data_IF_378026131374
#
_entry.id   IF_378026131374
#
_cell.length_a   1.000
_cell.length_b   1.000
_cell.length_c   1.000
_cell.angle_alpha   90.00
_cell.angle_beta   90.00
_cell.angle_gamma   90.00
#
_symmetry.space_group_name_H-M   'P 1'
#
loop_
_entity.id
_entity.type
_entity.pdbx_description
1 polymer ?
#
# COMPACT_ATOMS: atom_id res chain seq x y z
N UNK A 1 15.97 10.69 14.88
CA UNK A 1 15.02 9.83 15.99
C UNK A 1 15.89 8.94 16.67
N UNK A 2 16.26 8.61 17.79
CA UNK A 2 16.35 7.47 18.90
C UNK A 2 15.24 6.76 18.98
N UNK A 3 14.67 5.79 18.63
CA UNK A 3 13.85 4.83 18.86
C UNK A 3 14.10 4.16 20.36
N UNK A 4 13.58 3.92 21.28
CA UNK A 4 13.83 2.99 22.42
C UNK A 4 12.99 1.64 21.85
N UNK A 5 14.10 0.65 21.73
CA UNK A 5 13.94 -0.78 21.45
C UNK A 5 14.22 -1.52 22.76
N UNK A 6 13.05 -2.52 22.72
CA UNK A 6 13.07 -3.44 23.94
C UNK A 6 13.29 -4.81 23.18
N UNK A 7 14.41 -5.81 23.99
CA UNK A 7 15.11 -6.67 23.70
C UNK A 7 14.02 -8.00 24.05
N UNK A 8 13.31 -8.40 22.40
CA UNK A 8 12.45 -9.72 22.95
C UNK A 8 12.70 -10.89 22.72
N UNK A 9 13.87 -11.32 22.35
CA UNK A 9 14.51 -12.38 22.68
C UNK A 9 16.23 -12.37 22.08
N UNK A 10 16.88 -14.13 21.67
CA UNK A 10 18.39 -14.16 21.38
C UNK A 10 18.16 -15.46 20.78
N UNK A 11 18.93 -15.70 20.29
CA UNK A 11 19.05 -17.20 19.77
C UNK A 11 20.46 -17.15 18.77
N UNK A 12 21.10 -18.34 18.80
CA UNK A 12 22.07 -18.85 17.94
C UNK A 12 22.03 -19.65 16.50
N UNK A 13 22.51 -19.82 15.65
CA UNK A 13 22.76 -20.09 14.84
C UNK A 13 23.55 -21.25 14.82
N UNK A 14 23.34 -22.30 14.36
CA UNK A 14 24.46 -23.56 14.59
C UNK A 14 25.38 -23.36 13.64
N UNK A 15 26.84 -24.19 13.35
CA UNK A 15 28.14 -23.99 11.99
C UNK A 15 27.01 -25.07 11.13
N UNK A 16 27.65 -24.73 10.45
CA UNK A 16 27.29 -26.01 9.14
C UNK A 16 28.83 -26.34 8.35
N UNK A 17 29.28 -26.55 9.34
CA UNK A 17 30.64 -27.32 9.15
C UNK A 17 30.50 -28.83 8.50
N UNK A 18 28.87 -29.44 9.46
CA UNK A 18 28.87 -30.79 9.19
C UNK A 18 28.62 -31.19 7.57
N UNK A 19 28.00 -30.02 6.88
CA UNK A 19 27.75 -30.13 5.68
C UNK A 19 29.00 -29.57 4.82
N UNK A 20 30.10 -29.07 5.33
CA UNK A 20 30.95 -28.70 4.18
C UNK A 20 30.71 -26.84 3.45
N UNK A 21 30.00 -26.54 5.03
CA UNK A 21 29.75 -25.35 4.84
C UNK A 21 28.37 -24.62 3.29
N UNK A 22 27.83 -25.98 3.14
CA UNK A 22 27.03 -26.06 1.88
C UNK A 22 25.29 -25.69 2.41
N UNK A 23 24.96 -25.95 3.14
CA UNK A 23 23.45 -25.68 3.78
C UNK A 23 23.53 -24.65 4.62
N UNK A 24 22.56 -23.58 4.79
CA UNK A 24 21.80 -22.66 5.72
C UNK A 24 21.10 -22.76 6.56
N UNK A 25 21.28 -22.49 7.60
CA UNK A 25 20.14 -22.35 8.62
C UNK A 25 19.33 -21.43 8.92
N UNK A 26 17.65 -21.93 8.65
CA UNK A 26 16.59 -21.22 8.70
C UNK A 26 16.31 -20.96 10.33
N UNK A 27 15.79 -19.88 10.92
CA UNK A 27 15.24 -19.96 11.73
C UNK A 27 14.05 -18.91 12.27
N UNK A 28 12.98 -19.57 12.22
CA UNK A 28 11.41 -18.98 12.62
C UNK A 28 11.46 -18.84 13.99
N UNK A 29 11.13 -17.72 14.53
CA UNK A 29 10.71 -17.16 15.78
C UNK A 29 9.60 -16.33 16.03
N UNK A 30 8.32 -17.12 16.50
CA UNK A 30 7.16 -16.72 16.91
C UNK A 30 7.55 -15.53 18.19
N UNK A 31 6.47 -14.47 18.16
CA UNK A 31 6.21 -12.95 18.84
C UNK A 31 4.84 -12.82 18.55
N UNK A 32 4.36 -12.68 19.97
CA UNK A 32 3.42 -11.72 20.14
C UNK A 32 3.45 -10.27 20.03
N UNK A 33 4.48 -9.89 20.03
CA UNK A 33 4.79 -8.42 20.16
C UNK A 33 4.30 -7.30 19.15
N UNK A 34 3.15 -6.61 19.40
CA UNK A 34 3.01 -5.27 18.30
C UNK A 34 4.53 -4.63 18.33
N UNK A 35 4.84 -3.84 17.18
CA UNK A 35 5.56 -3.21 16.59
C UNK A 35 5.68 -2.95 14.88
N UNK A 36 6.15 -1.53 15.02
CA UNK A 36 6.18 -1.00 14.33
C UNK A 36 8.16 -0.87 13.25
N UNK A 37 8.77 -0.82 14.41
CA UNK A 37 10.34 -1.50 14.04
C UNK A 37 10.88 -2.62 14.70
N UNK A 38 11.13 -3.41 14.35
CA UNK A 38 11.82 -4.49 14.64
C UNK A 38 13.25 -4.08 14.58
N UNK A 39 14.71 -5.14 15.43
CA UNK A 39 16.15 -4.82 15.09
C UNK A 39 16.83 -5.53 15.05
N UNK A 40 17.42 -6.67 14.12
CA UNK A 40 18.26 -7.58 14.29
C UNK A 40 19.69 -7.00 14.60
N UNK A 41 20.50 -7.70 15.92
CA UNK A 41 21.59 -7.16 16.32
C UNK A 41 22.79 -9.02 16.22
N UNK A 42 23.35 -8.48 15.50
CA UNK A 42 24.44 -9.55 15.28
C UNK A 42 25.62 -9.64 15.88
N UNK A 43 25.59 -10.40 16.86
CA UNK A 43 27.08 -9.79 18.05
C UNK A 43 28.07 -11.28 17.91
N UNK A 44 28.12 -12.10 17.11
CA UNK A 44 29.28 -12.85 16.74
C UNK A 44 28.92 -12.95 15.30
N UNK A 45 29.81 -13.78 14.86
CA UNK A 45 30.39 -14.40 13.47
C UNK A 45 31.15 -15.19 13.90
N UNK A 46 30.78 -16.46 12.93
CA UNK A 46 31.64 -17.79 12.57
C UNK A 46 33.14 -17.41 11.53
N UNK A 47 33.96 -17.52 12.76
CA UNK A 47 35.39 -17.03 11.81
C UNK A 47 36.02 -17.71 11.38
N UNK A 48 36.51 -18.00 10.05
CA UNK A 48 37.18 -18.77 9.02
C UNK A 48 38.15 -18.16 8.32
N UNK A 49 39.22 -18.99 7.86
CA UNK A 49 40.27 -18.15 7.06
C UNK A 49 39.49 -17.55 5.27
N UNK A 50 38.27 -17.80 5.21
CA UNK A 50 38.09 -16.86 4.03
C UNK A 50 36.89 -15.21 4.41
N UNK A 51 36.75 -15.67 6.13
CA UNK A 51 35.94 -14.38 6.53
C UNK A 51 36.53 -13.75 7.67
N UNK A 52 37.67 -13.28 7.01
CA UNK A 52 38.92 -12.29 7.63
C UNK A 52 38.42 -11.21 8.34
N UNK A 53 36.87 -10.68 7.54
CA UNK A 53 36.85 -9.58 8.18
C UNK A 53 35.04 -9.77 8.96
N UNK A 54 34.68 -10.70 9.60
CA UNK A 54 34.16 -10.60 10.15
C UNK A 54 32.69 -11.07 9.98
N UNK A 55 32.17 -10.80 8.64
CA UNK A 55 31.08 -10.77 7.98
C UNK A 55 29.86 -11.43 8.10
N UNK A 56 28.98 -10.62 7.91
CA UNK A 56 27.71 -11.58 8.45
C UNK A 56 26.50 -11.37 7.00
N UNK A 57 26.36 -12.32 6.39
CA UNK A 57 25.05 -12.31 5.35
C UNK A 57 24.33 -12.93 5.78
N UNK A 58 22.80 -12.09 5.99
CA UNK A 58 21.71 -12.79 5.92
C UNK A 58 20.67 -12.47 4.42
N UNK A 59 20.80 -14.14 4.23
CA UNK A 59 20.02 -14.12 2.86
C UNK A 59 18.79 -13.96 2.70
N UNK A 60 17.82 -14.24 3.57
CA UNK A 60 16.03 -13.65 3.83
C UNK A 60 16.04 -13.14 5.16
N UNK A 61 15.02 -12.24 5.00
CA UNK A 61 14.31 -12.15 6.53
C UNK A 61 12.30 -11.76 6.25
N UNK A 62 12.08 -13.14 6.52
CA UNK A 62 10.52 -13.05 5.86
C UNK A 62 9.74 -12.94 7.37
N UNK A 63 8.70 -11.96 7.76
CA UNK A 63 8.39 -11.11 8.76
C UNK A 63 6.65 -11.44 8.39
N UNK A 64 5.56 -12.46 9.38
CA UNK A 64 4.35 -12.85 9.20
C UNK A 64 3.48 -12.39 10.11
N UNK A 65 2.43 -11.71 9.65
CA UNK A 65 1.62 -11.22 10.99
C UNK A 65 0.37 -10.39 10.75
N UNK A 66 -0.36 -10.11 11.46
CA UNK A 66 -1.64 -8.33 11.36
C UNK A 66 -1.07 -7.60 11.37
N UNK A 67 -0.87 -6.59 10.52
CA UNK A 67 -1.36 -5.84 10.43
C UNK A 67 -1.83 -4.31 11.04
N UNK A 68 -1.28 -3.60 11.93
CA UNK A 68 -2.29 -3.41 13.14
C UNK A 68 -2.20 -1.45 12.90
N UNK A 69 -3.20 -0.57 13.23
CA UNK A 69 -3.43 0.69 13.16
C UNK A 69 -2.41 1.39 11.56
N UNK A 70 -3.47 1.03 10.27
CA UNK A 70 -3.48 1.34 8.97
C UNK A 70 -4.43 2.57 9.00
N UNK A 71 -5.37 2.63 9.90
CA UNK A 71 -6.64 3.59 9.58
C UNK A 71 -6.28 4.54 9.57
N UNK A 72 -5.53 5.34 10.83
CA UNK A 72 -4.71 6.44 11.55
C UNK A 72 -3.26 7.10 11.03
N UNK A 73 -2.59 6.57 10.29
CA UNK A 73 -1.36 6.85 9.70
C UNK A 73 -1.84 7.58 7.87
N UNK A 74 -2.59 6.64 7.24
CA UNK A 74 -2.72 7.07 6.01
C UNK A 74 -3.62 8.38 6.04
N UNK A 75 -4.62 8.70 6.82
CA UNK A 75 -5.35 9.44 6.85
C UNK A 75 -4.91 10.84 7.77
N UNK A 76 -3.64 10.81 8.34
CA UNK A 76 -3.18 12.04 8.65
C UNK A 76 -1.85 12.39 7.91
N UNK A 77 -1.81 11.60 6.71
CA UNK A 77 -0.88 11.84 5.96
C UNK A 77 -1.33 12.21 4.17
N UNK A 78 -2.51 12.12 4.39
CA UNK A 78 -3.49 12.77 3.25
C UNK A 78 -4.23 14.02 3.75
N UNK A 79 -3.71 14.30 4.86
CA UNK A 79 -4.41 15.59 5.71
C UNK A 79 -3.23 16.90 5.01
N UNK A 80 -2.02 16.68 4.85
CA UNK A 80 -0.69 17.54 4.60
C UNK A 80 -0.90 17.76 3.03
N UNK A 81 -1.08 16.91 2.12
CA UNK A 81 -0.83 16.71 0.62
C UNK A 81 -1.67 18.28 0.29
N UNK A 82 -0.77 19.03 -0.06
CA UNK A 82 -1.11 20.25 -0.79
C UNK A 82 -2.12 20.18 -2.15
N UNK A 83 -3.20 20.44 -2.44
CA UNK A 83 -4.23 20.19 -3.22
C UNK A 83 -4.11 20.17 -4.60
N UNK A 84 -2.84 21.17 -4.87
CA UNK A 84 -1.85 21.28 -6.01
C UNK A 84 -1.04 20.06 -6.58
N UNK A 85 -0.56 19.40 -5.68
CA UNK A 85 -0.76 18.18 -5.64
C UNK A 85 -0.90 16.34 -5.91
N UNK A 86 -2.32 16.38 -4.80
CA UNK A 86 -3.36 15.58 -5.41
C UNK A 86 -3.75 15.77 -6.88
N UNK A 87 -4.09 16.84 -7.49
CA UNK A 87 -4.33 17.19 -8.75
C UNK A 87 -3.48 16.67 -9.51
N UNK A 88 -2.14 16.99 -9.46
CA UNK A 88 -1.22 16.49 -10.47
C UNK A 88 -1.19 14.57 -10.45
N UNK A 89 -1.51 14.37 -9.21
CA UNK A 89 -1.38 12.95 -8.93
C UNK A 89 -2.55 12.16 -9.89
N UNK A 90 -3.55 12.92 -9.45
CA UNK A 90 -5.08 12.41 -10.36
C UNK A 90 -5.07 12.67 -11.48
N UNK A 91 -4.08 13.24 -12.11
CA UNK A 91 -3.84 14.39 -14.09
C UNK A 91 -3.05 13.38 -14.24
N UNK A 92 -2.43 12.44 -13.82
CA UNK A 92 -0.87 11.18 -14.14
C UNK A 92 -1.42 10.20 -14.08
N UNK A 93 -2.53 9.95 -13.59
CA UNK A 93 -3.45 8.20 -12.80
C UNK A 93 -4.58 7.97 -14.40
N UNK A 94 -5.16 9.09 -14.65
CA UNK A 94 -6.25 9.46 -15.36
C UNK A 94 -5.74 9.99 -17.12
N UNK A 95 -4.63 9.68 -17.13
CA UNK A 95 -4.21 9.90 -18.75
C UNK A 95 -4.69 8.51 -19.48
N UNK A 96 -6.25 8.48 -20.28
CA UNK A 96 -6.19 7.68 -20.99
C UNK A 96 -5.40 7.76 -22.55
N UNK A 97 -4.84 6.90 -23.04
CA UNK A 97 -4.41 6.31 -23.82
C UNK A 97 -4.55 6.93 -24.82
N UNK A 98 -4.63 8.28 -24.82
CA UNK A 98 -4.78 8.39 -26.79
C UNK A 98 -3.11 8.76 -27.35
N UNK A 99 -3.18 7.80 -28.10
CA UNK A 99 -1.98 7.17 -28.80
C UNK A 99 -2.45 8.06 -30.32
N UNK A 100 -2.00 9.42 -30.40
CA UNK A 100 -2.77 10.14 -31.57
C UNK A 100 -1.45 9.79 -32.59
N UNK A 101 -1.60 8.98 -33.52
CA UNK A 101 -0.67 9.01 -34.78
C UNK A 101 -0.18 10.31 -35.12
N UNK A 102 1.03 10.66 -35.64
CA UNK A 102 1.39 11.88 -36.17
C UNK A 102 0.93 11.51 -37.55
N UNK A 103 -0.42 12.29 -37.90
CA UNK A 103 -1.11 13.15 -39.04
C UNK A 103 -1.14 14.52 -38.92
N UNK A 104 -0.35 14.83 -39.73
CA UNK A 104 0.30 16.28 -40.78
C UNK A 104 -0.61 17.74 -40.14
N UNK A 105 -0.28 18.48 -39.77
CA UNK A 105 -0.65 20.04 -40.38
C UNK A 105 -1.81 19.96 -39.21
N UNK A 106 -1.48 21.64 -38.10
CA UNK A 106 -2.32 23.19 -38.71
C UNK A 106 -1.97 23.69 -37.41
N UNK A 107 -1.41 24.55 -37.50
CA UNK A 107 -1.31 26.31 -36.62
C UNK A 107 -2.21 26.26 -35.96
N UNK A 108 -2.15 27.10 -34.63
CA UNK A 108 -2.89 27.36 -33.32
C UNK A 108 -2.33 27.84 -32.01
N UNK A 109 -2.02 29.08 -32.08
CA UNK A 109 -1.59 29.53 -30.58
C UNK A 109 -2.36 29.41 -29.28
N UNK A 110 -1.63 29.52 -28.09
CA UNK A 110 -3.06 29.15 -26.92
C UNK A 110 -2.89 30.17 -25.99
N UNK A 111 -4.11 30.50 -25.95
CA UNK A 111 -4.84 31.85 -24.94
C UNK A 111 -5.65 31.88 -24.61
N UNK A 112 -6.70 31.17 -23.41
CA UNK A 112 -7.72 31.61 -22.74
C UNK A 112 -8.89 31.34 -23.36
N UNK A 113 -9.81 29.86 -23.21
CA UNK A 113 -11.40 30.85 -22.18
C UNK A 113 -11.27 29.55 -20.87
N UNK A 114 -11.46 30.76 -20.08
CA UNK A 114 -12.16 30.11 -18.77
C UNK A 114 -13.79 29.62 -19.13
N UNK A 115 -14.09 28.47 -18.57
CA UNK A 115 -15.41 28.14 -18.38
C UNK A 115 -15.48 27.48 -17.37
N UNK A 116 -15.62 27.91 -15.63
CA UNK A 116 -15.94 27.26 -14.63
C UNK A 116 -17.35 26.56 -14.74
N UNK A 117 -17.01 25.22 -15.09
CA UNK A 117 -18.51 24.29 -14.95
C UNK A 117 -17.93 24.21 -13.37
N UNK A 118 -18.85 24.55 -12.32
CA UNK A 118 -18.95 24.49 -10.99
C UNK A 118 -20.20 23.60 -11.31
N UNK A 119 -19.64 22.34 -11.25
CA UNK A 119 -21.43 21.13 -11.19
C UNK A 119 -21.62 21.10 -9.57
N UNK A 120 -22.75 22.53 -9.95
CA UNK A 120 -23.26 22.29 -8.98
C UNK A 120 -24.29 20.87 -8.81
N UNK A 121 -23.69 19.74 -8.05
CA UNK A 121 -24.95 18.95 -8.18
C UNK A 121 -25.90 19.33 -7.04
N UNK A 122 -27.05 19.23 -7.68
CA UNK A 122 -28.36 19.05 -7.27
C UNK A 122 -28.54 18.38 -5.92
N UNK A 123 -29.01 19.00 -5.04
CA UNK A 123 -29.41 18.08 -3.64
C UNK A 123 -30.65 17.88 -3.57
N UNK A 124 -31.02 17.14 -4.87
CA UNK A 124 -32.18 16.22 -4.95
C UNK A 124 -32.13 15.11 -5.81
N UNK A 125 -32.59 14.01 -4.70
CA UNK A 125 -32.29 12.69 -4.92
C UNK A 125 -31.54 12.08 -3.50
N UNK A 126 -31.97 12.04 -2.66
CA UNK A 126 -31.67 11.51 -1.53
C UNK A 126 -31.68 10.22 -0.90
N UNK A 127 -32.79 9.67 -1.85
CA UNK A 127 -32.79 8.04 -2.29
C UNK A 127 -31.64 6.88 -2.71
N UNK A 128 -30.68 7.70 -3.23
CA UNK A 128 -29.37 6.84 -4.16
C UNK A 128 -28.45 7.30 -3.43
N UNK A 129 -28.17 7.23 -2.16
CA UNK A 129 -26.98 7.47 -1.54
C UNK A 129 -26.05 5.64 -1.26
N UNK A 130 -27.05 5.43 -1.14
CA UNK A 130 -26.58 3.81 -1.11
C UNK A 130 -26.08 3.20 -2.38
N UNK A 131 -27.20 3.19 -3.89
CA UNK A 131 -26.79 2.91 -5.00
C UNK A 131 -25.27 3.51 -5.37
N UNK A 132 -24.96 4.69 -4.89
CA UNK A 132 -23.65 5.22 -5.85
C UNK A 132 -22.82 4.17 -5.69
N UNK A 133 -22.96 3.87 -4.24
CA UNK A 133 -21.70 2.90 -3.38
C UNK A 133 -21.47 1.75 -3.50
N UNK A 134 -22.55 1.23 -3.91
CA UNK A 134 -23.18 -0.65 -4.59
C UNK A 134 -22.34 -0.16 -6.19
N UNK A 135 -22.38 0.64 -6.93
CA UNK A 135 -21.95 0.71 -8.64
C UNK A 135 -20.20 0.96 -8.32
N UNK A 136 -19.83 1.27 -7.56
CA UNK A 136 -17.92 1.82 -6.80
C UNK A 136 -17.60 0.46 -5.96
N UNK A 137 -18.07 -0.35 -5.56
CA UNK A 137 -17.89 -1.72 -5.14
C UNK A 137 -17.84 -2.46 -5.85
N UNK A 138 -18.56 -2.50 -6.95
CA UNK A 138 -18.91 -3.24 -8.00
C UNK A 138 -17.58 -3.24 -8.95
N UNK A 139 -17.58 -1.78 -9.08
CA UNK A 139 -16.19 -1.46 -10.15
C UNK A 139 -15.09 -1.53 -9.78
N UNK A 140 -14.96 -1.22 -8.48
CA UNK A 140 -13.58 -1.90 -7.12
C UNK A 140 -13.33 -3.49 -7.54
N UNK A 141 -14.58 -4.31 -7.39
CA UNK A 141 -14.18 -5.36 -7.40
C UNK A 141 -14.24 -5.86 -9.08
N UNK A 142 -14.14 -5.54 -9.95
CA UNK A 142 -13.89 -5.99 -11.06
C UNK A 142 -12.94 -5.62 -11.29
N UNK A 143 -11.88 -4.67 -10.96
CA UNK A 143 -11.17 -4.16 -11.01
C UNK A 143 -9.61 -4.59 -10.43
N UNK A 144 -10.16 -5.34 -8.91
CA UNK A 144 -9.33 -6.25 -8.37
C UNK A 144 -9.24 -7.41 -8.84
N UNK A 145 -10.59 -7.93 -9.65
CA UNK A 145 -10.55 -8.97 -10.09
C UNK A 145 -9.32 -9.56 -11.42
N UNK A 146 -9.24 -8.43 -12.07
CA UNK A 146 -8.57 -7.97 -13.22
C UNK A 146 -7.08 -7.61 -13.08
N UNK A 147 -6.57 -7.34 -11.84
CA UNK A 147 -5.33 -7.08 -11.30
C UNK A 147 -4.90 -8.52 -10.98
N UNK A 148 -5.70 -9.59 -10.24
CA UNK A 148 -5.43 -10.91 -10.28
C UNK A 148 -5.17 -11.42 -10.89
N UNK A 149 -5.59 -11.73 -12.51
CA UNK A 149 -5.68 -11.86 -13.62
C UNK A 149 -4.02 -11.38 -13.94
N UNK A 150 -4.05 -10.47 -13.83
CA UNK A 150 -2.87 -9.95 -14.31
C UNK A 150 -1.44 -10.07 -13.29
N UNK A 151 -1.63 -10.67 -12.65
CA UNK A 151 -0.43 -11.16 -11.50
C UNK A 151 -0.33 -9.96 -10.77
N UNK A 152 -0.72 -8.87 -10.43
CA UNK A 152 -0.42 -7.56 -10.19
C UNK A 152 -1.31 -7.54 -8.51
N UNK A 153 -0.51 -8.53 -7.80
CA UNK A 153 -1.29 -8.75 -6.52
C UNK A 153 -0.78 -7.38 -5.51
N UNK A 154 -0.15 -6.95 -5.94
CA UNK A 154 0.32 -5.70 -5.05
C UNK A 154 -0.95 -4.72 -5.32
N UNK A 155 -1.45 -4.30 -6.47
CA UNK A 155 -2.82 -3.63 -7.15
C UNK A 155 -3.92 -4.29 -6.53
N UNK A 156 -3.97 -5.28 -6.28
CA UNK A 156 -5.31 -6.37 -5.85
C UNK A 156 -5.47 -6.31 -4.38
N UNK A 157 -4.36 -6.41 -3.50
CA UNK A 157 -4.36 -5.79 -2.50
C UNK A 157 -4.66 -4.55 -1.98
N UNK A 158 -4.45 -3.38 -2.95
CA UNK A 158 -5.10 -2.12 -2.44
C UNK A 158 -6.40 -2.10 -3.14
N UNK A 159 -6.31 -2.50 -4.11
CA UNK A 159 -8.16 -2.53 -4.22
C UNK A 159 -9.03 -3.25 -3.19
N UNK A 160 -8.78 -4.35 -2.63
CA UNK A 160 -9.25 -4.94 -1.58
C UNK A 160 -9.68 -3.92 -0.49
N UNK A 161 -8.56 -3.77 -0.21
CA UNK A 161 -8.79 -2.79 1.05
C UNK A 161 -9.87 -1.22 0.67
N UNK A 162 -9.68 -0.99 -0.55
CA UNK A 162 -10.56 0.23 -0.83
C UNK A 162 -12.55 -0.11 -0.57
N UNK A 163 -12.36 -1.34 -1.08
CA UNK A 163 -13.55 -1.91 -0.77
C UNK A 163 -14.22 -2.14 0.47
N UNK A 164 -13.55 -2.78 0.93
CA UNK A 164 -13.49 -2.86 2.35
C UNK A 164 -14.04 -1.90 3.36
N UNK A 165 -12.79 -0.30 2.98
CA UNK A 165 -13.44 0.76 3.51
C UNK A 165 -14.90 1.21 3.38
N UNK A 166 -15.23 1.11 2.35
CA UNK A 166 -16.27 1.48 1.25
C UNK A 166 -17.41 1.18 1.63
N UNK A 167 -17.38 -0.47 2.28
CA UNK A 167 -18.23 -1.27 2.58
C UNK A 167 -18.70 -0.91 4.15
N UNK A 168 -17.82 -0.47 4.74
CA UNK A 168 -17.33 0.04 5.88
C UNK A 168 -18.50 1.31 6.37
N UNK A 169 -18.20 2.00 5.36
CA UNK A 169 -19.02 3.55 5.73
C UNK A 169 -19.89 3.49 4.85
N UNK A 170 -20.73 2.42 3.79
CA UNK A 170 -21.74 2.19 3.15
C UNK A 170 -22.78 1.53 4.53
N UNK A 171 -22.00 1.12 5.52
CA UNK A 171 -23.17 0.57 7.02
C UNK A 171 -22.90 1.42 7.50
N UNK A 172 -22.42 2.65 7.76
CA UNK A 172 -22.05 3.47 8.55
C UNK A 172 -23.00 4.51 8.47
N UNK A 173 -23.51 4.54 7.32
CA UNK A 173 -24.46 5.33 6.67
C UNK A 173 -26.07 5.03 6.32
N UNK A 174 -26.11 3.77 6.15
CA UNK A 174 -27.41 3.40 6.31
C UNK A 174 -27.96 3.08 8.20
N UNK A 175 -26.77 2.91 9.00
CA UNK A 175 -27.08 3.14 10.81
C UNK A 175 -27.45 4.80 10.82
N UNK A 176 -27.23 5.31 10.19
CA UNK A 176 -27.41 7.12 10.52
C UNK A 176 -28.95 7.53 10.05
N UNK A 177 -29.29 6.47 8.85
CA UNK A 177 -30.15 6.91 7.74
C UNK A 177 -31.66 6.35 8.71
N UNK A 178 -31.18 5.43 9.49
CA UNK A 178 -32.01 4.22 10.04
C UNK A 178 -32.44 5.38 11.58
N UNK A 179 -31.49 6.26 12.21
CA UNK A 179 -31.33 6.89 13.32
C UNK A 179 -32.54 8.18 13.27
N UNK A 180 -32.97 8.67 11.96
CA UNK A 180 -33.25 9.73 11.56
C UNK A 180 -35.04 9.12 11.58
#
# INVERSE_FOLDING_TARGET
KNYNYNKIGEFTLKSNEDSNFTERELKSIDTDKECKYFKIKCCKCYMNKLNVFNQICIMNISCFGNIVGYEDEYISGLRNINPSEAILMDRMLNRKSSIISPTSGSLGNPYNTFVSSKRQYSLHNIESSVEIFDDKILALSKAKNSAVEAENYIEAEKLKQIVMKIEKLKIHIQKLENKK
#
